data_IF_335496433252
#
_entry.id   IF_335496433252
#
_cell.length_a   1.000
_cell.length_b   1.000
_cell.length_c   1.000
_cell.angle_alpha   90.00
_cell.angle_beta   90.00
_cell.angle_gamma   90.00
#
_symmetry.space_group_name_H-M   'P 1'
#
loop_
_entity.id
_entity.type
_entity.pdbx_description
1 polymer ?
#
# COMPACT_ATOMS: atom_id res chain seq x y z
N UNK A 1 59.00 -1.62 0.55
CA UNK A 1 58.27 -1.03 1.16
C UNK A 1 56.76 -1.16 0.83
N UNK A 2 56.23 -1.51 -0.10
CA UNK A 2 55.01 -1.63 -0.29
C UNK A 2 54.11 -2.56 0.19
N UNK A 3 54.66 -4.01 0.87
CA UNK A 3 53.25 -4.67 1.00
C UNK A 3 52.71 -4.61 2.43
N UNK A 4 53.28 -3.41 2.61
CA UNK A 4 52.96 -3.36 4.28
C UNK A 4 51.99 -1.85 4.29
N UNK A 5 52.46 -1.44 3.33
CA UNK A 5 51.41 0.17 2.84
C UNK A 5 50.09 -0.74 2.57
N UNK A 6 49.90 -1.46 1.83
CA UNK A 6 49.05 -2.31 1.02
C UNK A 6 47.88 -2.76 2.26
N UNK A 7 48.64 -3.52 3.14
CA UNK A 7 47.90 -4.51 4.85
C UNK A 7 47.40 -2.91 4.97
N UNK A 8 47.95 -2.04 5.67
CA UNK A 8 47.31 -1.21 6.38
C UNK A 8 46.02 -0.28 5.83
N UNK A 9 46.08 -0.42 4.59
CA UNK A 9 45.51 0.07 3.71
C UNK A 9 43.92 -0.45 3.66
N UNK A 10 44.68 -1.94 3.43
CA UNK A 10 43.02 -3.05 3.67
C UNK A 10 42.45 -3.25 4.62
N UNK A 11 43.52 -2.98 5.91
CA UNK A 11 42.93 -3.09 7.32
C UNK A 11 42.13 -1.97 7.67
N UNK A 12 42.92 -0.80 6.91
CA UNK A 12 41.46 0.65 7.42
C UNK A 12 40.59 0.50 6.88
N UNK A 13 40.31 0.34 5.68
CA UNK A 13 39.16 -0.12 4.88
C UNK A 13 38.34 -1.04 5.60
N UNK A 14 38.60 -2.29 5.96
CA UNK A 14 37.45 -2.68 6.80
C UNK A 14 37.25 -2.47 7.97
N UNK A 15 38.45 -1.94 8.76
CA UNK A 15 37.38 -1.59 9.76
C UNK A 15 36.42 -0.06 9.71
N UNK A 16 36.47 0.72 9.06
CA UNK A 16 36.04 1.94 8.43
C UNK A 16 34.57 1.09 7.71
N UNK A 17 34.53 -0.01 7.21
CA UNK A 17 33.27 -0.76 6.59
C UNK A 17 32.46 -1.33 8.01
N UNK A 18 33.14 -1.76 8.42
CA UNK A 18 32.71 -2.32 9.74
C UNK A 18 31.89 -1.45 10.56
N UNK A 19 32.59 -0.38 11.19
CA UNK A 19 31.81 0.84 11.78
C UNK A 19 30.94 1.51 11.01
N UNK A 20 30.73 1.21 10.13
CA UNK A 20 29.11 2.05 9.13
C UNK A 20 28.22 1.32 9.86
N UNK A 21 27.16 1.74 10.84
CA UNK A 21 26.31 1.41 11.56
C UNK A 21 25.38 0.61 10.49
N UNK A 22 25.07 -0.59 10.76
CA UNK A 22 23.60 -1.44 10.42
C UNK A 22 22.71 -0.53 9.90
N UNK A 23 22.15 -0.86 8.65
CA UNK A 23 20.98 0.31 8.06
C UNK A 23 19.72 -0.31 9.75
N UNK A 24 19.50 1.19 10.21
CA UNK A 24 18.50 1.18 11.51
C UNK A 24 17.45 0.12 11.16
N UNK A 25 16.58 -0.47 12.07
CA UNK A 25 15.60 -1.04 11.62
C UNK A 25 14.60 -0.53 10.55
N UNK A 26 14.38 -0.47 9.62
CA UNK A 26 13.14 0.47 9.09
C UNK A 26 12.19 0.76 9.36
N UNK A 27 11.98 1.68 9.90
CA UNK A 27 10.61 2.53 10.68
C UNK A 27 9.08 1.65 10.07
N UNK A 28 8.49 1.02 11.32
CA UNK A 28 6.99 0.31 10.71
C UNK A 28 6.58 2.08 10.68
N UNK A 29 5.60 1.62 9.53
CA UNK A 29 4.68 3.04 9.36
C UNK A 29 3.19 2.51 9.03
N UNK A 30 2.30 2.81 9.82
CA UNK A 30 1.40 2.80 9.86
C UNK A 30 0.09 4.44 9.66
N UNK A 31 -0.47 3.64 8.63
CA UNK A 31 -1.36 4.68 8.03
C UNK A 31 -3.06 4.12 8.80
N UNK A 32 -3.92 5.11 8.49
CA UNK A 32 -5.12 4.96 8.21
C UNK A 32 -5.92 5.79 7.05
N UNK A 33 -6.56 5.21 6.28
CA UNK A 33 -7.47 6.03 5.84
C UNK A 33 -9.08 6.04 5.61
N UNK A 34 -9.97 7.04 4.94
CA UNK A 34 -10.89 7.07 5.51
C UNK A 34 -11.78 7.30 3.99
N UNK A 35 -12.47 6.72 2.73
CA UNK A 35 -12.87 7.39 1.71
C UNK A 35 -14.32 6.97 1.47
N UNK A 36 -14.95 8.48 1.02
CA UNK A 36 -16.16 8.56 0.74
C UNK A 36 -16.49 8.37 -0.49
N UNK A 37 -17.36 7.28 -1.12
CA UNK A 37 -17.48 7.35 -2.79
C UNK A 37 -18.90 7.61 -2.62
N UNK A 38 -19.41 8.74 -4.14
CA UNK A 38 -20.77 9.36 -4.10
C UNK A 38 -21.14 8.71 -5.79
N UNK A 39 -21.92 7.49 -5.25
CA UNK A 39 -22.46 6.76 -6.64
C UNK A 39 -23.63 7.33 -7.11
N UNK A 40 -23.66 6.88 -8.39
CA UNK A 40 -24.84 7.67 -8.70
C UNK A 40 -26.31 7.19 -8.78
N UNK A 41 -27.22 7.36 -8.19
CA UNK A 41 -28.00 6.88 -7.38
C UNK A 41 -28.37 6.30 -5.93
N UNK A 42 -27.87 7.60 -5.45
CA UNK A 42 -27.67 8.24 -3.58
C UNK A 42 -27.14 7.34 -3.17
N UNK A 43 -26.44 6.12 -3.10
CA UNK A 43 -25.65 5.80 -2.29
C UNK A 43 -24.39 5.78 -2.21
N UNK A 44 -23.92 5.75 -0.89
CA UNK A 44 -22.90 6.07 -0.09
C UNK A 44 -22.01 5.21 -0.07
N UNK A 45 -20.74 4.73 -0.83
CA UNK A 45 -20.03 3.84 -0.28
C UNK A 45 -19.24 4.44 0.93
N UNK A 46 -18.42 3.86 1.58
CA UNK A 46 -17.62 3.93 2.69
C UNK A 46 -16.22 3.38 2.59
N UNK A 47 -15.08 3.47 2.68
CA UNK A 47 -14.20 2.47 2.55
C UNK A 47 -13.54 2.82 3.51
N UNK A 48 -13.24 2.06 4.86
CA UNK A 48 -12.00 2.36 5.99
C UNK A 48 -11.03 1.96 5.77
N UNK A 49 -9.66 1.90 5.87
CA UNK A 49 -8.45 1.21 5.80
C UNK A 49 -7.02 1.28 6.55
N UNK A 50 -7.02 0.46 6.97
CA UNK A 50 -5.46 0.59 7.68
C UNK A 50 -4.26 0.07 6.97
N UNK A 51 -3.08 0.43 6.87
CA UNK A 51 -1.76 0.19 5.98
C UNK A 51 -1.20 0.27 7.25
N UNK A 52 -0.08 -0.91 7.24
CA UNK A 52 0.93 -1.33 7.85
C UNK A 52 2.29 -1.51 6.73
N UNK A 53 3.24 -0.61 6.57
CA UNK A 53 4.56 -0.72 6.07
C UNK A 53 5.50 -1.15 6.72
N UNK A 54 6.22 -2.69 6.53
CA UNK A 54 7.66 -2.71 7.45
C UNK A 54 8.48 -3.72 5.79
N UNK A 55 9.73 -2.96 5.96
CA UNK A 55 10.61 -3.60 5.19
C UNK A 55 10.40 -4.04 3.94
N UNK A 56 9.62 -3.05 3.38
CA UNK A 56 9.39 -2.84 1.99
C UNK A 56 7.57 -4.18 2.19
N UNK A 57 7.59 -4.61 2.93
CA UNK A 57 6.07 -5.40 2.89
C UNK A 57 5.12 -4.46 3.14
N UNK A 58 3.84 -4.58 2.63
CA UNK A 58 2.61 -3.94 2.65
C UNK A 58 1.71 -4.71 3.16
N UNK A 59 1.24 -4.23 4.48
CA UNK A 59 0.09 -5.04 4.56
C UNK A 59 -0.90 -3.89 4.29
N UNK A 60 -2.66 -4.32 3.66
CA UNK A 60 -3.65 -3.34 3.97
C UNK A 60 -4.72 -3.65 4.28
N UNK A 61 -5.41 -3.77 5.18
CA UNK A 61 -7.09 -4.33 5.30
C UNK A 61 -7.53 -3.10 5.04
N UNK A 62 -8.64 -3.26 4.46
CA UNK A 62 -9.79 -2.43 3.97
C UNK A 62 -11.01 -3.03 4.27
N UNK A 63 -12.18 -1.95 4.62
CA UNK A 63 -13.63 -2.55 4.98
C UNK A 63 -14.42 -1.35 4.08
N UNK A 64 -15.09 -2.18 2.92
CA UNK A 64 -16.34 -1.57 2.33
C UNK A 64 -17.46 -1.74 2.36
N UNK A 65 -18.49 -0.67 2.74
CA UNK A 65 -19.56 -0.75 2.98
C UNK A 65 -20.51 0.43 2.61
N UNK A 66 -21.70 0.00 2.13
CA UNK A 66 -23.07 0.88 1.53
C UNK A 66 -24.17 1.41 2.66
N UNK A 67 -24.68 2.44 2.54
CA UNK A 67 -26.12 2.61 3.65
C UNK A 67 -26.54 1.17 3.46
N UNK A 68 -27.27 0.82 2.43
CA UNK A 68 -28.24 -0.33 2.43
C UNK A 68 -27.03 -2.06 3.22
N UNK A 69 -26.09 -1.66 3.65
CA UNK A 69 -25.23 -3.19 4.06
C UNK A 69 -24.90 -2.61 5.41
N UNK A 70 -25.45 -2.95 6.83
CA UNK A 70 -24.95 -2.64 8.08
C UNK A 70 -23.96 -3.32 8.59
N UNK A 71 -23.09 -4.56 7.92
CA UNK A 71 -22.16 -5.12 7.99
C UNK A 71 -20.98 -5.22 6.75
N UNK A 72 -19.73 -4.73 6.85
CA UNK A 72 -18.81 -4.11 5.87
C UNK A 72 -18.33 -5.80 5.01
N UNK A 73 -18.02 -5.60 3.97
CA UNK A 73 -17.08 -6.73 3.72
C UNK A 73 -15.61 -5.97 4.12
N UNK A 74 -14.80 -7.00 4.25
CA UNK A 74 -13.23 -7.02 4.82
C UNK A 74 -12.77 -7.27 3.80
N UNK A 75 -11.74 -6.62 3.43
CA UNK A 75 -10.48 -7.17 2.44
C UNK A 75 -9.19 -7.23 2.80
N UNK A 76 -8.00 -8.10 2.27
CA UNK A 76 -6.96 -7.93 2.89
C UNK A 76 -6.03 -7.75 1.41
N UNK A 77 -5.17 -6.75 1.23
CA UNK A 77 -4.01 -6.92 0.28
C UNK A 77 -2.67 -7.03 1.31
N UNK A 78 -1.86 -8.53 0.84
CA UNK A 78 -0.75 -8.63 1.62
C UNK A 78 0.35 -8.57 0.33
N UNK A 79 1.48 -7.37 0.38
CA UNK A 79 2.63 -7.61 -0.80
C UNK A 79 3.72 -7.09 -0.51
N UNK A 80 4.40 -6.47 -1.67
CA UNK A 80 5.75 -5.46 -1.70
C UNK A 80 5.39 -3.87 -2.09
N UNK A 81 5.85 -3.32 -1.61
CA UNK A 81 6.38 -2.16 -2.21
C UNK A 81 7.70 -2.43 -3.20
N UNK A 82 7.70 -2.45 -4.28
CA UNK A 82 8.81 -2.26 -5.21
C UNK A 82 9.39 -1.31 -5.42
N UNK A 83 10.87 -0.96 -5.32
CA UNK A 83 11.51 0.01 -6.22
C UNK A 83 10.94 1.56 -6.68
N UNK A 84 11.22 2.31 -5.57
CA UNK A 84 10.35 3.57 -6.59
C UNK A 84 11.45 4.73 -7.29
N UNK A 85 11.08 5.10 -7.77
CA UNK A 85 11.52 6.36 -8.92
C UNK A 85 11.03 7.75 -8.27
N UNK A 86 11.41 8.87 -8.32
CA UNK A 86 10.97 10.12 -7.74
C UNK A 86 9.45 10.37 -8.15
N UNK A 87 9.02 9.75 -9.31
CA UNK A 87 7.78 10.44 -10.11
C UNK A 87 6.95 9.07 -10.25
N UNK A 88 7.31 7.83 -9.37
CA UNK A 88 6.25 6.44 -9.43
C UNK A 88 7.12 5.65 -8.48
N UNK A 89 5.83 4.69 -8.67
CA UNK A 89 5.94 3.45 -7.58
C UNK A 89 5.04 2.60 -7.81
N UNK A 90 5.12 1.21 -7.54
CA UNK A 90 4.35 0.31 -7.61
C UNK A 90 4.29 -0.86 -6.70
N UNK A 91 3.34 -1.35 -6.23
CA UNK A 91 2.79 -2.16 -5.32
C UNK A 91 2.41 -2.99 -5.89
N UNK A 92 2.72 -4.64 -5.58
CA UNK A 92 2.57 -6.07 -6.21
C UNK A 92 2.17 -6.73 -4.98
N UNK A 93 1.16 -7.35 -5.12
CA UNK A 93 0.79 -8.57 -3.85
C UNK A 93 -0.50 -9.54 -4.38
N UNK A 94 -1.25 -10.18 -3.54
CA UNK A 94 -2.08 -10.62 -3.20
C UNK A 94 -3.34 -9.69 -2.62
N UNK A 95 -4.80 -9.98 -3.30
CA UNK A 95 -5.60 -9.99 -2.67
C UNK A 95 -6.73 -10.89 -1.98
N UNK A 96 -7.17 -10.84 -0.87
CA UNK A 96 -7.91 -11.76 -0.30
C UNK A 96 -9.48 -10.99 0.61
N UNK A 97 -10.56 -12.16 0.16
CA UNK A 97 -11.58 -11.53 0.97
C UNK A 97 -11.56 -12.41 2.32
N UNK A 98 -11.34 -11.66 3.34
CA UNK A 98 -11.66 -11.95 4.92
C UNK A 98 -13.10 -12.05 5.93
N UNK A 99 -13.48 -11.68 5.21
CA UNK A 99 -15.13 -11.41 6.03
C UNK A 99 -16.19 -10.90 4.92
N UNK A 100 -17.41 -11.67 5.03
CA UNK A 100 -18.40 -11.38 4.13
C UNK A 100 -19.43 -11.72 5.46
N UNK A 101 -20.48 -11.30 5.85
CA UNK A 101 -21.58 -11.23 6.77
C UNK A 101 -22.80 -11.58 6.63
N UNK A 102 -23.03 -11.05 4.98
CA UNK A 102 -24.82 -11.57 3.96
C UNK A 102 -24.03 -11.27 2.72
N UNK A 103 -24.09 -12.92 2.17
CA UNK A 103 -23.27 -13.41 0.91
C UNK A 103 -24.67 -12.48 -0.26
N UNK A 104 -26.05 -13.02 0.11
CA UNK A 104 -27.09 -12.76 -0.73
C UNK A 104 -27.45 -11.56 -0.92
N UNK A 105 -27.60 -10.63 0.07
CA UNK A 105 -26.91 -8.92 0.01
C UNK A 105 -26.22 -8.13 -0.77
N UNK A 106 -24.89 -8.83 -0.44
CA UNK A 106 -23.71 -8.24 -1.72
C UNK A 106 -23.81 -9.04 -3.34
N UNK A 107 -24.08 -10.11 -3.08
CA UNK A 107 -24.31 -10.68 -4.22
C UNK A 107 -24.82 -10.01 -5.96
N UNK A 108 -25.72 -9.13 -5.22
CA UNK A 108 -26.97 -8.67 -6.09
C UNK A 108 -26.58 -7.12 -6.17
N UNK A 109 -25.34 -6.74 -5.38
CA UNK A 109 -24.70 -5.32 -5.64
C UNK A 109 -23.39 -5.52 -6.91
N UNK A 110 -24.05 -4.34 -8.27
CA UNK A 110 -23.06 -4.86 -9.28
C UNK A 110 -21.12 -4.53 -8.82
N UNK A 111 -21.45 -3.81 -8.12
CA UNK A 111 -19.87 -3.03 -7.42
C UNK A 111 -19.10 -3.84 -6.48
N UNK A 112 -19.98 -4.37 -5.39
CA UNK A 112 -19.13 -5.41 -4.50
C UNK A 112 -19.54 -6.58 -4.85
N UNK A 113 -20.05 -6.93 -5.86
CA UNK A 113 -20.11 -8.77 -6.23
C UNK A 113 -18.76 -9.26 -6.86
N UNK A 114 -18.33 -8.31 -7.84
CA UNK A 114 -16.45 -9.11 -7.80
C UNK A 114 -15.50 -8.91 -7.03
N UNK A 115 -15.78 -8.52 -5.51
CA UNK A 115 -15.18 -8.36 -4.71
C UNK A 115 -15.22 -9.78 -3.88
N UNK A 116 -16.40 -10.44 -3.81
CA UNK A 116 -16.38 -11.48 -3.36
C UNK A 116 -15.96 -12.86 -3.88
N UNK A 117 -15.33 -12.78 -5.48
CA UNK A 117 -14.80 -13.88 -5.70
C UNK A 117 -13.08 -13.83 -5.53
N UNK A 118 -12.79 -12.67 -4.74
CA UNK A 118 -11.55 -12.52 -4.83
C UNK A 118 -10.78 -13.51 -3.71
N UNK A 119 -9.31 -14.08 -4.20
CA UNK A 119 -8.85 -15.36 -2.93
C UNK A 119 -7.61 -15.49 -3.60
N UNK A 120 -6.84 -14.76 -3.04
CA UNK A 120 -4.85 -14.83 -3.12
C UNK A 120 -4.86 -14.06 -4.74
N UNK A 121 -5.98 -13.29 -5.42
CA UNK A 121 -5.60 -13.08 -6.50
C UNK A 121 -4.31 -11.78 -6.72
N UNK A 122 -3.55 -11.99 -7.72
CA UNK A 122 -2.75 -11.36 -7.82
C UNK A 122 -3.24 -10.10 -8.45
N UNK A 123 -2.67 -9.15 -7.34
CA UNK A 123 -3.06 -7.49 -7.86
C UNK A 123 -1.44 -6.82 -7.76
N UNK A 124 -1.22 -6.08 -9.21
CA UNK A 124 -0.30 -5.06 -9.05
C UNK A 124 -0.66 -3.73 -9.28
N UNK A 125 -0.96 -2.71 -8.43
CA UNK A 125 -1.12 -1.06 -8.52
C UNK A 125 0.24 -0.08 -9.11
N UNK A 126 0.11 0.12 -10.17
CA UNK A 126 1.04 0.98 -10.41
C UNK A 126 0.45 2.30 -9.84
N UNK A 127 1.29 3.34 -9.24
CA UNK A 127 0.87 4.94 -9.39
C UNK A 127 2.00 5.93 -9.67
N UNK A 128 1.57 6.96 -10.77
CA UNK A 128 2.41 7.90 -10.62
C UNK A 128 2.01 9.40 -9.72
N UNK A 129 3.00 9.50 -9.44
CA UNK A 129 2.73 10.98 -8.64
C UNK A 129 2.55 12.44 -8.92
N UNK A 130 1.60 13.29 -9.18
CA UNK A 130 1.24 14.07 -10.12
C UNK A 130 1.95 15.82 -9.83
N UNK A 131 1.92 15.48 -8.61
CA UNK A 131 2.66 16.55 -7.28
C UNK A 131 2.29 16.13 -5.95
N UNK A 132 3.58 16.89 -5.08
CA UNK A 132 3.18 16.38 -3.41
C UNK A 132 4.14 17.72 -3.09
N UNK A 133 3.58 17.60 -1.81
CA UNK A 133 3.86 18.69 -1.12
C UNK A 133 4.33 18.23 0.23
N UNK A 134 4.45 19.11 1.33
CA UNK A 134 3.98 18.23 3.03
C UNK A 134 2.88 18.40 3.72
N UNK A 135 1.83 18.91 2.85
CA UNK A 135 0.27 18.32 3.03
C UNK A 135 -0.23 17.57 2.33
N UNK A 136 -0.14 17.76 1.11
CA UNK A 136 -1.23 17.00 0.41
C UNK A 136 0.09 16.35 -1.02
N UNK A 137 -0.45 15.13 -1.58
CA UNK A 137 -0.12 14.44 -2.98
C UNK A 137 -1.13 14.49 -3.65
N UNK A 138 -1.11 14.86 -4.67
CA UNK A 138 -2.10 14.29 -5.70
C UNK A 138 -1.30 13.11 -6.86
N UNK A 139 -2.05 11.67 -6.62
CA UNK A 139 -1.98 10.55 -7.40
C UNK A 139 -3.04 10.08 -8.28
N UNK A 140 -2.06 8.90 -9.38
CA UNK A 140 -2.76 8.45 -9.95
C UNK A 140 -2.76 7.45 -10.32
N UNK A 141 -3.51 6.36 -10.25
CA UNK A 141 -3.84 4.57 -10.09
C UNK A 141 -3.65 4.76 -12.03
N UNK A 142 -2.18 4.10 -12.43
CA UNK A 142 -2.60 3.78 -13.83
C UNK A 142 -3.43 2.54 -14.49
N UNK A 143 -3.93 1.39 -13.02
CA UNK A 143 -4.65 0.52 -13.85
C UNK A 143 -5.95 1.07 -13.80
N UNK A 144 -6.92 2.27 -13.30
CA UNK A 144 -8.34 2.92 -13.59
C UNK A 144 -8.03 4.26 -14.05
N UNK A 145 -6.70 4.66 -14.11
CA UNK A 145 -7.13 6.21 -14.72
C UNK A 145 -7.24 7.14 -13.45
N UNK A 146 -7.75 6.83 -12.15
CA UNK A 146 -8.41 7.29 -11.46
C UNK A 146 -7.09 8.19 -10.68
N UNK A 147 -7.64 9.62 -10.65
CA UNK A 147 -7.03 10.66 -10.02
C UNK A 147 -7.24 10.64 -8.24
N UNK A 148 -6.53 11.13 -7.23
CA UNK A 148 -6.97 10.69 -6.01
C UNK A 148 -6.27 12.07 -5.11
N UNK A 149 -6.71 12.97 -3.96
CA UNK A 149 -5.60 13.81 -3.38
C UNK A 149 -5.97 12.94 -1.85
N UNK A 150 -4.36 12.80 -1.54
CA UNK A 150 -4.44 12.24 -0.15
C UNK A 150 -3.35 13.42 0.29
N UNK A 151 -4.54 14.08 1.39
CA UNK A 151 -4.52 15.20 2.66
C UNK A 151 -3.77 14.13 3.42
N UNK A 152 -2.78 14.53 4.41
CA UNK A 152 -2.09 14.15 5.66
C UNK A 152 -3.09 14.89 6.08
N UNK A 153 -3.33 14.23 7.73
CA UNK A 153 -4.41 14.50 8.84
C UNK A 153 -3.39 14.84 10.02
#
# INVERSE_FOLDING_TARGET
MMPFVALISAFALLVGIWNIPSPQPKEEHRYQHSVVDFIVDDNVLRTDGLTKISNNEVLHLMSVQDDNMPNPIVLRFKGKANPSQSFFFSISGTIDLVSVQKINKTMNDSLLSPYLLINNDPLTVKIDILSSNDLFAIIKTCNTGRTQLLAKR
#
